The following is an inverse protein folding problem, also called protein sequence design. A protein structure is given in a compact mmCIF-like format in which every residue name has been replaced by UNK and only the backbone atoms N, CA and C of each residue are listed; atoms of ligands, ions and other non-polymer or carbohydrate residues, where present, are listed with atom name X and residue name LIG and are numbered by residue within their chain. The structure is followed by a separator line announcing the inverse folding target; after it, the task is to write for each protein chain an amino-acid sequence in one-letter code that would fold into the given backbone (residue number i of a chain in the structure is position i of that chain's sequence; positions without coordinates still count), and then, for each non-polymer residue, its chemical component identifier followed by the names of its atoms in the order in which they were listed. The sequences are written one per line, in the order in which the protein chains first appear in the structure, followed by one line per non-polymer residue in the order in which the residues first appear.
data_IF_509628497477
#
_entry.id   IF_509628497477
#
_cell.length_a   1.000
_cell.length_b   1.000
_cell.length_c   1.000
_cell.angle_alpha   90.00
_cell.angle_beta   90.00
_cell.angle_gamma   90.00
#
_symmetry.space_group_name_H-M   'P 1'
#
loop_
_entity.id
_entity.type
_entity.pdbx_description
1 polymer ?
#
# COMPACT_ATOMS: atom_id res chain seq x y z
N UNK A 1 -14.32 -0.90 -3.10
CA UNK A 1 -15.52 -1.54 -3.21
C UNK A 1 -15.21 -2.82 -3.22
N UNK A 2 -15.21 -3.92 -2.29
CA UNK A 2 -14.73 -5.02 -2.99
C UNK A 2 -15.84 -5.80 -3.26
N UNK A 3 -15.47 -6.44 -4.35
CA UNK A 3 -16.62 -7.63 -5.25
C UNK A 3 -16.46 -8.92 -5.04
N UNK A 4 -17.49 -9.64 -4.27
CA UNK A 4 -17.58 -10.49 -4.30
C UNK A 4 -16.97 -11.91 -5.03
N UNK A 5 -16.67 -12.84 -4.60
CA UNK A 5 -16.34 -13.90 -5.64
C UNK A 5 -17.57 -14.27 -6.45
N UNK A 6 -18.42 -14.76 -5.68
CA UNK A 6 -19.90 -15.01 -6.25
C UNK A 6 -20.11 -14.61 -7.69
N UNK A 7 -20.33 -13.52 -7.18
CA UNK A 7 -20.94 -11.72 -8.99
C UNK A 7 -19.59 -11.77 -9.62
N UNK A 8 -18.29 -12.54 -9.46
CA UNK A 8 -17.13 -11.95 -10.21
C UNK A 8 -17.72 -13.61 -11.25
N UNK A 9 -18.30 -14.64 -11.11
CA UNK A 9 -18.21 -15.93 -11.37
C UNK A 9 -19.63 -16.17 -12.14
N UNK A 10 -20.36 -15.94 -11.63
CA UNK A 10 -21.69 -15.55 -11.69
C UNK A 10 -21.89 -14.50 -13.06
N UNK A 11 -21.36 -13.09 -13.33
CA UNK A 11 -21.15 -12.41 -14.12
C UNK A 11 -20.27 -13.06 -15.40
N UNK A 12 -19.17 -13.99 -14.85
CA UNK A 12 -18.41 -14.14 -15.98
C UNK A 12 -19.35 -15.68 -17.05
N UNK A 13 -20.04 -16.10 -16.16
CA UNK A 13 -20.86 -17.40 -16.56
C UNK A 13 -22.10 -16.08 -17.47
N UNK A 14 -22.81 -15.68 -16.95
CA UNK A 14 -23.77 -14.82 -17.06
C UNK A 14 -23.63 -14.48 -19.24
N UNK A 15 -22.54 -13.53 -18.68
CA UNK A 15 -21.60 -12.62 -20.16
C UNK A 15 -21.14 -13.59 -20.71
N UNK A 16 -20.58 -14.65 -20.54
CA UNK A 16 -19.84 -15.59 -21.59
C UNK A 16 -18.71 -14.79 -21.67
N UNK A 17 -17.79 -14.44 -20.35
CA UNK A 17 -16.46 -13.88 -20.64
C UNK A 17 -15.52 -14.38 -21.62
N UNK A 18 -14.81 -14.35 -22.13
CA UNK A 18 -13.48 -14.80 -22.82
C UNK A 18 -12.44 -14.67 -21.52
N UNK A 19 -12.37 -14.03 -20.67
CA UNK A 19 -10.91 -13.81 -19.62
C UNK A 19 -11.72 -12.99 -18.68
N UNK A 20 -11.10 -13.86 -17.24
CA UNK A 20 -11.19 -13.08 -15.76
C UNK A 20 -10.33 -12.36 -15.48
N UNK A 21 -10.37 -10.68 -15.24
CA UNK A 21 -9.40 -10.11 -14.56
C UNK A 21 -9.58 -9.95 -13.00
N UNK A 22 -8.72 -10.45 -12.62
CA UNK A 22 -8.18 -9.91 -10.85
C UNK A 22 -7.27 -8.62 -10.75
N UNK A 23 -8.30 -7.72 -9.89
CA UNK A 23 -6.95 -6.61 -9.33
C UNK A 23 -6.77 -6.62 -7.90
N UNK A 24 -5.57 -6.56 -7.05
CA UNK A 24 -5.66 -6.67 -5.69
C UNK A 24 -3.98 -5.34 -4.96
N UNK A 25 -5.00 -4.51 -4.04
CA UNK A 25 -3.79 -3.57 -3.71
C UNK A 25 -3.24 -3.96 -2.67
N UNK A 26 -3.62 -4.88 -1.93
CA UNK A 26 -3.44 -5.11 -0.60
C UNK A 26 -3.18 -6.89 -0.15
N UNK A 27 -2.11 -6.87 0.41
CA UNK A 27 -1.53 -8.63 0.97
C UNK A 27 -3.02 -9.26 0.99
N UNK A 28 -3.96 -9.24 1.93
CA UNK A 28 -5.21 -9.55 1.67
C UNK A 28 -5.76 -10.50 0.44
N UNK A 29 -6.08 -9.22 -0.19
CA UNK A 29 -6.48 -9.53 -1.51
C UNK A 29 -5.92 -10.72 -2.50
N UNK A 30 -4.27 -11.47 -2.56
CA UNK A 30 -3.99 -12.15 -2.60
C UNK A 30 -4.32 -13.39 -2.46
N UNK A 31 -4.90 -14.17 -1.17
CA UNK A 31 -5.64 -14.93 -0.27
C UNK A 31 -7.43 -15.32 -1.24
N UNK A 32 -7.72 -13.76 -1.41
CA UNK A 32 -9.19 -13.85 -2.27
C UNK A 32 -8.88 -14.32 -3.38
N UNK A 33 -7.98 -13.87 -4.39
CA UNK A 33 -7.33 -14.44 -5.65
C UNK A 33 -7.06 -15.89 -5.50
N UNK A 34 -6.52 -16.23 -4.93
CA UNK A 34 -6.63 -18.06 -4.60
C UNK A 34 -7.48 -18.32 -4.40
N UNK A 35 -8.59 -17.90 -3.29
CA UNK A 35 -9.63 -18.24 -3.54
C UNK A 35 -10.64 -18.59 -4.94
N UNK A 36 -10.69 -17.80 -5.38
CA UNK A 36 -11.58 -17.48 -6.23
C UNK A 36 -10.72 -18.43 -7.65
N UNK A 37 -9.08 -18.58 -7.72
CA UNK A 37 -8.50 -19.78 -8.10
C UNK A 37 -9.14 -21.24 -8.02
N UNK A 38 -9.73 -21.72 -6.86
CA UNK A 38 -10.31 -22.68 -5.99
C UNK A 38 -11.63 -23.00 -6.48
N UNK A 39 -12.43 -21.84 -6.66
CA UNK A 39 -13.75 -21.92 -6.80
C UNK A 39 -13.80 -21.89 -8.59
N UNK A 40 -13.15 -21.22 -9.34
CA UNK A 40 -13.08 -21.50 -10.36
C UNK A 40 -13.20 -23.28 -10.77
N UNK A 41 -11.95 -23.67 -9.92
CA UNK A 41 -11.43 -25.26 -10.86
C UNK A 41 -12.73 -25.66 -9.85
N UNK A 42 -13.55 -25.60 -8.62
CA UNK A 42 -14.55 -26.31 -8.48
C UNK A 42 -15.94 -26.42 -9.15
N UNK A 43 -16.12 -25.36 -10.18
CA UNK A 43 -16.85 -25.11 -10.85
C UNK A 43 -16.85 -25.34 -12.08
N UNK A 44 -15.36 -26.19 -12.22
CA UNK A 44 -15.23 -26.46 -13.50
C UNK A 44 -15.10 -25.68 -14.72
N UNK A 45 -14.74 -24.41 -14.28
CA UNK A 45 -14.75 -23.20 -15.49
C UNK A 45 -13.51 -23.74 -15.96
N UNK A 46 -13.70 -23.05 -17.47
CA UNK A 46 -12.38 -23.12 -18.66
C UNK A 46 -12.16 -21.56 -19.17
N UNK A 47 -12.29 -20.88 -18.21
CA UNK A 47 -11.72 -19.05 -18.21
C UNK A 47 -10.55 -19.31 -18.21
N UNK A 48 -9.58 -18.55 -18.80
CA UNK A 48 -8.73 -17.84 -18.31
C UNK A 48 -8.37 -16.35 -17.62
N UNK A 49 -7.32 -16.68 -16.34
CA UNK A 49 -7.60 -15.63 -15.40
C UNK A 49 -6.15 -14.92 -15.53
N UNK A 50 -6.52 -13.52 -15.47
CA UNK A 50 -5.49 -12.55 -15.52
C UNK A 50 -5.09 -11.58 -14.29
N UNK A 51 -3.97 -11.94 -13.93
CA UNK A 51 -3.57 -11.40 -12.33
C UNK A 51 -2.93 -10.25 -12.40
N UNK A 52 -3.75 -8.74 -11.84
CA UNK A 52 -2.64 -7.82 -11.52
C UNK A 52 -3.01 -7.09 -10.30
N UNK A 53 -1.95 -5.83 -10.37
CA UNK A 53 -2.40 -5.08 -8.96
C UNK A 53 -0.87 -4.91 -7.89
N UNK A 54 -0.95 -3.93 -6.96
CA UNK A 54 0.52 -3.57 -6.48
C UNK A 54 1.09 -5.26 -5.75
N UNK A 55 -0.18 -5.57 -5.02
CA UNK A 55 0.62 -6.78 -4.44
C UNK A 55 0.64 -8.41 -5.07
N UNK A 56 0.33 -7.92 -6.64
CA UNK A 56 0.50 -9.35 -7.29
C UNK A 56 2.20 -9.03 -7.83
N UNK A 57 2.71 -10.53 -8.19
CA UNK A 57 3.81 -10.88 -8.61
C UNK A 57 3.80 -12.11 -9.19
N UNK A 58 4.81 -12.46 -9.94
CA UNK A 58 5.04 -14.19 -10.76
C UNK A 58 4.80 -14.87 -9.98
N UNK A 59 6.09 -14.70 -8.95
CA UNK A 59 6.13 -14.99 -7.58
C UNK A 59 5.07 -15.35 -7.25
N UNK A 60 4.33 -15.36 -6.27
CA UNK A 60 3.25 -15.41 -5.75
C UNK A 60 2.19 -16.15 -6.61
N UNK A 61 1.85 -15.53 -7.47
CA UNK A 61 1.05 -16.47 -8.88
C UNK A 61 1.32 -17.85 -9.05
N UNK A 62 2.70 -18.16 -9.59
CA UNK A 62 3.30 -19.20 -9.87
C UNK A 62 3.25 -20.17 -8.67
N UNK A 63 3.52 -19.64 -7.34
CA UNK A 63 3.46 -20.31 -6.17
C UNK A 63 1.81 -20.96 -5.79
N UNK A 64 1.32 -19.82 -5.45
CA UNK A 64 0.06 -20.09 -4.81
C UNK A 64 -1.31 -19.85 -5.73
N UNK A 65 -1.56 -19.39 -6.66
CA UNK A 65 -2.69 -19.37 -7.84
C UNK A 65 -2.72 -20.36 -8.16
N UNK A 66 -1.88 -20.61 -9.84
CA UNK A 66 -2.13 -21.28 -10.80
C UNK A 66 -2.18 -22.63 -10.49
N UNK A 67 -1.70 -23.09 -9.06
CA UNK A 67 -1.65 -24.58 -8.72
C UNK A 67 -3.28 -25.11 -8.44
N UNK A 68 -4.29 -24.30 -8.25
CA UNK A 68 -5.14 -24.34 -7.54
C UNK A 68 -6.23 -24.30 -9.21
N UNK A 69 -6.22 -24.30 -9.78
CA UNK A 69 -6.87 -23.82 -11.22
C UNK A 69 -6.13 -24.15 -12.47
N UNK A 70 -6.89 -24.94 -12.95
CA UNK A 70 -6.37 -26.40 -14.50
C UNK A 70 -6.05 -25.05 -15.89
N UNK A 71 -7.09 -24.22 -15.86
CA UNK A 71 -7.46 -23.23 -16.75
C UNK A 71 -5.80 -22.11 -16.46
N UNK A 72 -5.60 -21.47 -17.52
CA UNK A 72 -4.47 -20.59 -17.76
C UNK A 72 -4.62 -19.48 -16.77
N UNK A 73 -3.88 -19.27 -16.08
CA UNK A 73 -3.71 -18.30 -14.72
C UNK A 73 -2.14 -17.26 -14.96
N UNK A 74 -2.20 -16.32 -15.40
CA UNK A 74 -1.18 -15.16 -15.67
C UNK A 74 -1.02 -13.78 -14.59
N UNK A 75 0.28 -13.53 -14.53
CA UNK A 75 0.14 -12.71 -14.13
C UNK A 75 0.99 -11.15 -14.69
N UNK A 76 0.35 -10.92 -15.06
CA UNK A 76 0.51 -9.52 -15.98
C UNK A 76 0.95 -8.10 -15.04
N UNK A 77 1.77 -7.54 -15.31
CA UNK A 77 2.99 -6.85 -14.84
C UNK A 77 2.22 -5.33 -14.77
N UNK A 78 1.77 -4.78 -15.64
CA UNK A 78 0.65 -3.27 -16.03
C UNK A 78 0.00 -3.41 -17.55
N UNK A 79 -0.25 -2.61 -17.15
CA UNK A 79 -1.54 -2.38 -19.21
C UNK A 79 -0.79 -2.36 -20.12
N UNK A 80 0.13 -2.38 -20.40
CA UNK A 80 0.88 -2.26 -21.76
C UNK A 80 1.02 -3.33 -21.84
N UNK A 81 1.30 -4.42 -21.22
CA UNK A 81 0.89 -5.98 -21.33
C UNK A 81 0.07 -6.79 -21.49
N UNK A 82 -1.00 -6.16 -20.92
CA UNK A 82 -2.06 -6.92 -20.66
C UNK A 82 -2.93 -7.07 -22.00
N UNK A 83 -2.66 -6.22 -22.51
CA UNK A 83 -3.27 -6.32 -24.37
C UNK A 83 -2.85 -7.48 -25.07
N UNK A 84 -1.20 -7.94 -24.83
CA UNK A 84 -0.85 -9.23 -25.89
C UNK A 84 -0.84 -10.63 -24.91
N UNK A 85 -0.44 -9.96 -23.83
CA UNK A 85 -1.18 -11.44 -22.77
C UNK A 85 -2.85 -11.82 -23.00
N UNK A 86 -3.74 -10.87 -23.64
CA UNK A 86 -4.95 -11.01 -23.58
C UNK A 86 -5.19 -11.42 -25.14
N UNK A 87 -4.63 -11.01 -25.75
CA UNK A 87 -4.88 -11.17 -27.17
C UNK A 87 -4.24 -12.77 -27.54
N UNK A 88 -3.16 -13.10 -27.12
CA UNK A 88 -2.86 -13.99 -26.72
C UNK A 88 -3.43 -15.85 -26.10
N UNK A 89 -4.03 -15.16 -25.19
CA UNK A 89 -4.73 -16.33 -24.20
C UNK A 89 -6.24 -16.73 -25.40
N UNK A 90 -7.03 -15.46 -26.16
CA UNK A 90 -8.02 -16.08 -26.72
C UNK A 90 -7.53 -16.06 -28.41
N UNK A 91 -6.47 -16.10 -28.82
CA UNK A 91 -6.12 -16.82 -30.18
C UNK A 91 -6.03 -17.99 -30.17
N UNK A 92 -6.99 -18.25 -31.44
CA UNK A 92 -6.57 -20.09 -31.91
C UNK A 92 -5.60 -20.63 -32.05
N UNK A 93 -4.56 -19.72 -32.70
CA UNK A 93 -3.26 -20.10 -32.71
C UNK A 93 -2.12 -20.08 -31.99
N UNK A 94 -1.97 -18.70 -31.24
CA UNK A 94 -0.85 -18.42 -30.09
C UNK A 94 -1.38 -19.32 -28.40
N UNK A 95 -2.49 -19.50 -28.48
CA UNK A 95 -3.37 -19.96 -26.89
C UNK A 95 -2.14 -21.44 -26.63
N UNK A 96 -2.13 -21.91 -27.31
CA UNK A 96 -1.67 -23.45 -26.98
C UNK A 96 0.03 -23.43 -26.63
N UNK A 97 0.90 -22.28 -27.34
CA UNK A 97 2.32 -22.11 -27.25
C UNK A 97 2.31 -21.02 -26.50
N UNK A 98 1.57 -20.16 -26.08
CA UNK A 98 1.43 -19.37 -24.82
C UNK A 98 1.86 -20.33 -23.62
N UNK A 99 0.65 -20.85 -23.26
CA UNK A 99 -0.18 -21.37 -21.90
C UNK A 99 0.97 -22.67 -21.51
N UNK A 100 1.86 -23.60 -22.95
CA UNK A 100 2.78 -24.58 -22.77
C UNK A 100 4.00 -23.49 -22.11
N UNK A 101 4.56 -22.35 -22.65
CA UNK A 101 5.44 -21.54 -22.56
C UNK A 101 5.32 -21.03 -21.02
N UNK A 102 4.03 -20.49 -20.59
CA UNK A 102 4.05 -19.43 -19.36
C UNK A 102 4.61 -20.94 -18.32
N UNK A 103 3.37 -22.04 -18.41
CA UNK A 103 3.39 -23.36 -17.31
C UNK A 103 4.79 -23.43 -17.02
N UNK A 104 6.09 -24.09 -17.97
CA UNK A 104 7.71 -24.14 -17.87
C UNK A 104 8.18 -22.85 -17.12
N UNK A 105 7.44 -21.83 -17.74
CA UNK A 105 8.36 -20.68 -16.48
C UNK A 105 7.64 -20.58 -15.47
N UNK A 106 6.59 -20.87 -15.27
CA UNK A 106 5.79 -20.94 -13.59
C UNK A 106 6.47 -21.84 -12.80
N UNK A 107 6.78 -23.10 -13.55
CA UNK A 107 7.43 -24.23 -13.07
C UNK A 107 8.97 -24.10 -12.56
N UNK A 108 9.64 -23.25 -13.34
CA UNK A 108 10.92 -22.96 -13.19
C UNK A 108 10.95 -22.07 -11.89
N UNK A 109 10.38 -20.96 -12.04
CA UNK A 109 9.81 -19.86 -11.07
C UNK A 109 9.78 -20.74 -9.32
N UNK A 110 8.79 -21.45 -9.48
CA UNK A 110 8.43 -22.78 -8.44
C UNK A 110 9.93 -23.53 -7.33
N UNK A 111 10.39 -23.37 -8.81
CA UNK A 111 11.95 -24.41 -8.69
C UNK A 111 12.81 -23.44 -7.81
N UNK A 112 13.06 -22.52 -8.58
CA UNK A 112 13.60 -21.44 -7.68
C UNK A 112 14.00 -20.78 -6.17
N UNK A 113 12.20 -20.35 -6.13
CA UNK A 113 11.52 -20.21 -5.07
C UNK A 113 11.83 -21.40 -4.03
N UNK A 114 11.32 -22.80 -3.74
CA UNK A 114 11.78 -23.39 -3.28
C UNK A 114 13.48 -23.79 -3.13
N UNK A 115 14.32 -23.43 -3.93
CA UNK A 115 15.85 -23.34 -3.76
C UNK A 115 16.14 -22.12 -3.09
N UNK A 116 15.62 -21.01 -3.01
CA UNK A 116 15.50 -19.86 -2.19
C UNK A 116 15.25 -20.61 -0.86
N UNK A 117 14.25 -20.63 -0.39
CA UNK A 117 13.41 -20.77 0.77
C UNK A 117 14.07 -21.95 1.80
N UNK A 118 15.08 -22.91 0.91
CA UNK A 118 16.19 -23.88 1.92
C UNK A 118 16.99 -22.97 1.87
N UNK A 119 17.47 -22.12 1.34
CA UNK A 119 18.83 -21.57 1.95
C UNK A 119 18.56 -20.26 2.80
N UNK A 120 17.67 -20.20 2.84
CA UNK A 120 17.67 -19.22 4.18
C UNK A 120 17.85 -19.10 5.56
N UNK A 121 18.81 -18.72 5.69
CA UNK A 121 19.01 -19.27 7.45
C UNK A 121 18.29 -18.34 8.40
N UNK A 122 17.48 -18.69 8.97
CA UNK A 122 16.32 -18.40 10.11
C UNK A 122 17.28 -18.61 11.01
N UNK A 123 17.12 -17.49 12.10
CA UNK A 123 17.07 -17.30 13.79
C UNK A 123 15.42 -17.95 13.92
N UNK A 124 16.08 -18.09 15.09
CA UNK A 124 15.29 -18.56 16.43
C UNK A 124 14.73 -17.38 16.69
N UNK A 125 13.45 -17.58 17.19
CA UNK A 125 12.99 -16.31 17.82
C UNK A 125 13.64 -15.55 19.16
N UNK A 126 13.96 -16.25 19.99
CA UNK A 126 14.85 -16.36 20.87
C UNK A 126 16.11 -15.15 20.77
N UNK A 127 17.02 -15.84 19.38
CA UNK A 127 18.46 -15.27 18.82
C UNK A 127 17.99 -14.33 18.10
N UNK A 128 16.97 -14.10 17.73
CA UNK A 128 16.66 -12.87 16.57
C UNK A 128 16.18 -11.53 17.63
N UNK A 129 15.50 -11.62 18.85
CA UNK A 129 15.23 -10.71 20.30
C UNK A 129 16.75 -10.75 20.89
N UNK A 130 17.34 -11.83 21.09
CA UNK A 130 18.75 -11.28 21.76
C UNK A 130 20.07 -10.62 20.63
N UNK A 131 19.48 -10.31 19.26
CA UNK A 131 20.14 -9.64 18.37
C UNK A 131 19.08 -8.41 18.13
N UNK A 132 18.40 -7.32 19.33
CA UNK A 132 17.52 -6.36 18.59
C UNK A 132 18.35 -5.26 18.77
N UNK A 133 17.91 -3.83 18.48
CA UNK A 133 18.38 -2.62 18.41
C UNK A 133 18.99 -2.99 19.68
N UNK A 134 20.31 -1.98 19.93
CA UNK A 134 20.76 -1.83 21.67
C UNK A 134 20.76 -0.20 21.22
N UNK A 135 19.55 0.47 22.13
CA UNK A 135 19.72 2.08 22.47
C UNK A 135 20.03 1.85 23.76
N UNK A 136 21.32 3.34 23.90
CA UNK A 136 21.45 3.40 25.86
C UNK A 136 20.07 4.25 26.12
N UNK A 137 19.24 3.42 26.26
CA UNK A 137 17.99 4.37 27.09
C UNK A 137 18.26 5.41 27.93
N UNK A 138 19.47 5.53 29.21
CA UNK A 138 19.71 6.34 30.20
C UNK A 138 20.15 7.63 29.81
N UNK A 139 20.86 7.65 28.34
CA UNK A 139 21.03 8.68 27.76
C UNK A 139 20.72 9.07 26.54
N UNK A 140 18.90 8.65 26.08
CA UNK A 140 18.41 8.64 25.31
C UNK A 140 17.46 10.16 25.62
N UNK A 141 17.35 10.87 24.93
CA UNK A 141 15.95 11.50 25.04
C UNK A 141 15.13 11.61 24.43
N UNK A 142 14.01 10.98 25.04
CA UNK A 142 12.79 10.33 24.98
C UNK A 142 11.69 11.29 23.88
N UNK A 143 11.80 12.35 24.87
CA UNK A 143 11.42 13.55 23.76
C UNK A 143 9.65 13.55 24.62
N UNK A 144 9.39 14.31 25.81
CA UNK A 144 7.94 14.42 26.04
C UNK A 144 6.90 15.45 25.19
N UNK A 145 6.30 14.58 24.84
CA UNK A 145 4.86 15.28 23.74
C UNK A 145 4.17 16.64 24.79
N UNK A 146 4.23 17.64 23.59
CA UNK A 146 3.30 18.51 24.55
C UNK A 146 1.75 19.01 24.66
N UNK A 147 1.71 17.37 23.96
CA UNK A 147 0.06 16.73 24.18
C UNK A 147 -0.32 15.69 23.74
N UNK A 148 -1.06 14.63 24.34
CA UNK A 148 -1.27 13.57 24.85
C UNK A 148 -2.96 13.14 24.71
N UNK A 149 -3.24 12.59 23.60
CA UNK A 149 -4.84 12.01 23.96
C UNK A 149 -5.09 12.82 22.43
N UNK A 150 -6.76 12.53 21.75
CA UNK A 150 -6.95 12.67 20.57
C UNK A 150 -7.45 13.90 19.83
N UNK A 151 -6.75 14.00 18.85
CA UNK A 151 -7.41 15.55 17.77
C UNK A 151 -8.33 14.69 16.49
N UNK A 152 -9.11 15.83 16.51
CA UNK A 152 -9.57 15.36 15.24
C UNK A 152 -9.92 16.77 14.10
N UNK A 153 -9.59 16.44 13.17
CA UNK A 153 -10.01 17.18 11.89
C UNK A 153 -11.22 16.98 11.00
N UNK A 154 -11.97 17.64 10.98
CA UNK A 154 -13.95 17.43 10.18
C UNK A 154 -13.56 17.87 9.10
N UNK A 155 -12.88 19.11 8.70
CA UNK A 155 -13.13 19.63 7.83
C UNK A 155 -11.72 20.55 7.57
N UNK A 156 -10.50 20.07 7.10
CA UNK A 156 -9.19 20.48 6.83
C UNK A 156 -8.77 21.25 5.40
N UNK A 157 -8.66 22.06 5.35
CA UNK A 157 -8.36 23.14 4.56
C UNK A 157 -7.36 22.28 3.36
N UNK A 158 -8.05 21.85 2.13
CA UNK A 158 -7.17 20.89 0.97
C UNK A 158 -6.26 22.20 0.16
N UNK A 159 -6.50 23.28 0.37
CA UNK A 159 -5.57 24.51 -0.26
C UNK A 159 -4.39 23.84 0.38
N UNK A 160 -4.09 24.40 2.05
CA UNK A 160 -2.83 23.99 2.32
C UNK A 160 -2.29 22.29 2.58
N UNK A 161 -2.66 21.64 1.63
CA UNK A 161 -2.33 20.33 1.01
C UNK A 161 -1.74 20.16 -0.06
N UNK A 162 -1.66 21.35 -0.54
CA UNK A 162 -1.19 21.50 -2.15
C UNK A 162 0.13 21.40 -1.78
N UNK A 163 0.97 22.01 -1.10
CA UNK A 163 2.32 21.84 -0.77
C UNK A 163 3.01 21.01 -0.49
N UNK A 164 2.19 19.59 0.20
CA UNK A 164 2.68 18.52 0.72
C UNK A 164 2.39 17.64 -0.47
N UNK A 165 1.88 17.64 -1.42
CA UNK A 165 1.98 16.76 -2.91
C UNK A 165 3.90 16.26 -3.43
N UNK A 166 3.82 15.38 -3.37
CA UNK A 166 4.84 14.00 -3.62
C UNK A 166 3.81 14.16 -5.19
N UNK A 167 4.43 15.02 -5.92
CA UNK A 167 4.39 14.88 -7.45
C UNK A 167 4.98 13.75 -8.30
N UNK A 168 6.25 12.72 -7.83
CA UNK A 168 6.67 12.20 -8.67
C UNK A 168 5.73 10.52 -8.25
N UNK A 169 4.97 10.33 -7.88
CA UNK A 169 4.11 9.09 -8.21
C UNK A 169 2.82 9.26 -8.82
N UNK A 170 2.42 10.73 -8.52
CA UNK A 170 1.45 11.11 -9.35
C UNK A 170 2.01 10.76 -11.25
N UNK A 171 2.99 10.83 -11.44
CA UNK A 171 3.22 10.89 -12.94
C UNK A 171 3.60 9.29 -13.19
N UNK A 172 3.82 8.14 -12.02
CA UNK A 172 4.19 6.86 -12.21
C UNK A 172 2.90 6.51 -12.12
N UNK A 173 1.65 7.02 -11.93
CA UNK A 173 0.34 6.60 -12.35
C UNK A 173 -0.12 6.63 -13.14
N UNK A 174 0.70 7.96 -14.78
CA UNK A 174 0.42 7.87 -15.67
C UNK A 174 1.04 7.20 -16.44
N UNK A 175 2.00 6.29 -16.35
CA UNK A 175 3.61 5.08 -16.83
C UNK A 175 4.36 6.51 -17.18
N UNK A 176 4.46 7.81 -16.24
CA UNK A 176 5.76 8.52 -16.97
C UNK A 176 6.60 8.24 -15.94
N UNK A 177 7.67 7.46 -15.80
CA UNK A 177 8.61 7.30 -15.15
C UNK A 177 9.55 8.66 -15.25
N UNK A 178 10.20 9.42 -14.08
CA UNK A 178 10.54 10.37 -13.80
C UNK A 178 10.41 10.91 -12.42
N UNK A 179 11.34 11.38 -11.92
CA UNK A 179 11.27 12.21 -10.53
C UNK A 179 10.60 13.77 -11.07
N UNK A 180 9.64 14.46 -9.85
CA UNK A 180 9.80 15.65 -10.12
C UNK A 180 10.47 16.24 -9.42
N UNK A 181 10.74 17.48 -9.89
CA UNK A 181 10.07 18.13 -11.29
C UNK A 181 10.89 18.07 -12.74
N UNK A 182 12.32 17.18 -12.28
CA UNK A 182 12.98 16.93 -13.32
C UNK A 182 12.46 16.31 -14.65
N UNK A 183 11.53 15.72 -14.64
CA UNK A 183 10.66 15.09 -15.33
C UNK A 183 9.56 16.42 -16.65
N UNK A 184 9.43 17.45 -16.25
CA UNK A 184 9.37 18.31 -16.77
C UNK A 184 9.82 18.83 -18.09
N UNK A 185 10.62 18.59 -17.88
CA UNK A 185 12.05 19.24 -19.01
C UNK A 185 12.99 17.77 -19.44
N UNK A 186 12.45 16.33 -19.22
CA UNK A 186 12.67 15.58 -19.60
C UNK A 186 12.65 15.40 -21.14
N UNK A 187 13.99 15.10 -22.28
CA UNK A 187 14.45 15.17 -23.40
C UNK A 187 12.57 14.84 -23.83
N UNK A 188 12.54 13.08 -23.92
CA UNK A 188 11.80 12.24 -24.22
C UNK A 188 9.85 12.41 -23.77
N UNK A 189 9.97 12.84 -22.57
CA UNK A 189 8.86 12.55 -22.08
C UNK A 189 8.46 14.28 -21.08
N UNK A 190 9.03 15.09 -21.66
CA UNK A 190 8.91 16.57 -21.08
C UNK A 190 7.81 17.56 -21.15
N UNK A 191 7.08 17.20 -22.43
CA UNK A 191 6.69 17.52 -23.27
C UNK A 191 5.04 16.86 -22.82
N UNK A 192 4.82 15.52 -22.84
CA UNK A 192 3.53 15.33 -22.35
C UNK A 192 3.43 15.50 -20.76
N UNK A 193 4.30 15.41 -19.92
CA UNK A 193 4.62 15.51 -18.31
C UNK A 193 3.59 16.76 -18.18
N UNK A 194 4.50 17.92 -19.02
CA UNK A 194 4.28 18.94 -18.40
C UNK A 194 2.64 19.73 -19.02
N UNK A 195 2.06 19.26 -20.18
CA UNK A 195 0.99 18.51 -20.60
C UNK A 195 -0.09 18.62 -19.40
N UNK A 196 0.23 17.07 -18.68
CA UNK A 196 -0.46 16.13 -18.14
C UNK A 196 -0.15 17.03 -16.65
N UNK A 197 0.74 17.39 -16.24
CA UNK A 197 1.03 18.46 -14.65
C UNK A 197 -0.26 19.30 -14.90
N UNK A 198 -0.21 20.28 -16.22
CA UNK A 198 -1.13 21.20 -16.52
C UNK A 198 -2.26 20.82 -15.72
N UNK A 199 -3.38 20.09 -16.76
CA UNK A 199 -4.33 19.68 -16.51
C UNK A 199 -4.70 18.82 -15.05
N UNK A 200 -3.10 18.27 -14.29
CA UNK A 200 -3.36 18.14 -13.06
C UNK A 200 -3.36 19.28 -12.07
N UNK A 201 -3.21 20.54 -12.19
CA UNK A 201 -3.26 21.45 -11.54
C UNK A 201 -4.53 22.05 -12.01
N UNK A 202 -4.81 22.45 -12.63
CA UNK A 202 -6.42 22.92 -13.79
C UNK A 202 -7.66 22.18 -12.69
N UNK A 203 -6.92 20.96 -12.71
CA UNK A 203 -8.36 19.57 -11.80
C UNK A 203 -8.63 19.60 -10.42
N UNK A 204 -7.01 20.07 -10.03
CA UNK A 204 -7.00 20.27 -8.32
C UNK A 204 -7.34 21.83 -7.65
N UNK A 205 -7.39 22.35 -8.72
CA UNK A 205 -7.91 24.04 -8.57
C UNK A 205 -9.31 23.84 -8.69
N UNK A 206 -10.05 22.91 -9.52
CA UNK A 206 -11.46 22.90 -9.26
C UNK A 206 -11.93 22.00 -7.87
N UNK A 207 -11.08 20.95 -7.72
CA UNK A 207 -11.39 20.06 -6.97
C UNK A 207 -11.69 20.75 -5.47
N UNK A 208 -10.79 22.32 -5.47
CA UNK A 208 -10.87 22.92 -3.79
C UNK A 208 -11.35 24.19 -4.05
N UNK A 209 -11.48 24.74 -5.14
CA UNK A 209 -12.53 26.04 -5.35
C UNK A 209 -13.47 25.47 -5.04
N UNK A 210 -14.11 24.36 -5.91
CA UNK A 210 -15.87 23.74 -5.55
C UNK A 210 -15.85 23.28 -4.67
N UNK A 211 -14.75 22.61 -3.44
CA UNK A 211 -15.00 21.77 -2.91
C UNK A 211 -15.60 20.33 -2.86
N UNK A 212 -15.22 19.75 -4.26
CA UNK A 212 -15.72 18.35 -4.63
C UNK A 212 -15.21 17.15 -2.94
N UNK A 213 -14.38 17.19 -2.91
CA UNK A 213 -13.80 16.52 -1.56
C UNK A 213 -13.75 17.11 -0.42
N UNK A 214 -14.18 16.68 0.72
CA UNK A 214 -13.69 16.77 2.00
C UNK A 214 -12.65 16.17 2.79
N UNK A 215 -11.62 16.61 3.31
CA UNK A 215 -10.59 16.11 4.46
C UNK A 215 -11.23 16.20 5.23
N UNK A 216 -10.94 14.88 5.88
CA UNK A 216 -10.65 14.31 7.25
C UNK A 216 -9.72 13.92 7.99
N UNK A 217 -9.46 13.61 9.34
CA UNK A 217 -7.89 13.53 9.67
C UNK A 217 -8.12 13.06 11.34
N UNK A 218 -7.71 12.18 12.26
CA UNK A 218 -7.90 11.71 13.41
C UNK A 218 -6.63 11.59 13.49
N UNK A 219 -5.84 12.27 15.07
CA UNK A 219 -4.46 11.86 15.31
C UNK A 219 -4.11 11.76 16.74
N UNK A 220 -3.57 10.77 17.19
CA UNK A 220 -3.67 10.52 18.49
C UNK A 220 -2.21 10.26 18.86
N UNK A 221 -1.73 10.92 19.98
CA UNK A 221 -0.44 10.52 20.82
C UNK A 221 -0.68 10.08 22.31
N UNK A 222 -0.30 9.18 22.42
CA UNK A 222 -0.30 8.16 23.86
C UNK A 222 0.37 7.81 24.93
N UNK A 223 0.47 7.45 26.32
CA UNK A 223 1.75 7.12 26.50
C UNK A 223 1.71 5.46 26.46
N UNK A 224 3.18 5.06 26.23
CA UNK A 224 2.87 3.59 25.47
C UNK A 224 4.70 3.13 26.47
N UNK A 225 4.86 2.13 26.49
CA UNK A 225 5.92 1.00 26.77
C UNK A 225 5.93 0.10 25.94
N UNK A 226 7.68 -0.04 25.83
CA UNK A 226 7.57 -1.34 25.01
C UNK A 226 7.78 -2.76 26.14
N UNK A 227 6.83 -4.02 25.99
CA UNK A 227 6.97 -4.99 26.55
C UNK A 227 7.01 -6.60 25.61
N UNK A 228 7.33 -7.62 26.09
CA UNK A 228 7.33 -8.87 25.87
C UNK A 228 8.83 -9.08 24.33
N UNK A 229 9.52 -8.08 24.49
CA UNK A 229 10.62 -7.84 23.73
C UNK A 229 10.20 -6.84 22.24
N UNK A 230 8.82 -7.60 21.96
CA UNK A 230 8.40 -7.02 20.89
C UNK A 230 7.15 -5.79 20.60
N UNK A 231 6.24 -6.24 21.67
CA UNK A 231 4.99 -5.48 21.57
C UNK A 231 5.25 -3.99 22.17
N UNK A 232 4.13 -3.47 22.02
CA UNK A 232 4.09 -2.07 23.06
C UNK A 232 2.79 -1.97 23.45
N UNK A 233 2.97 -1.91 24.76
CA UNK A 233 1.36 -1.45 25.69
C UNK A 233 1.24 0.10 25.28
N UNK A 234 0.30 0.50 25.13
CA UNK A 234 -0.56 1.50 25.34
C UNK A 234 -1.39 2.22 25.99
N UNK A 235 -1.33 2.98 27.19
CA UNK A 235 -2.00 3.58 28.38
C UNK A 235 -3.44 4.41 28.18
N UNK A 236 -4.16 4.02 29.22
CA UNK A 236 -5.55 5.11 28.76
C UNK A 236 -5.06 6.44 29.33
N UNK A 237 -4.12 6.96 30.17
CA UNK A 237 -3.57 8.18 30.51
C UNK A 237 -1.96 7.87 30.90
N UNK A 238 -1.11 8.84 31.69
CA UNK A 238 -0.08 9.01 31.94
C UNK A 238 0.54 7.92 33.36
N UNK A 239 -0.63 7.73 34.07
CA UNK A 239 -0.28 6.88 35.10
C UNK A 239 0.00 5.74 34.74
N UNK A 240 -0.03 5.51 33.43
CA UNK A 240 -0.06 3.83 33.06
C UNK A 240 -0.38 2.99 34.05
N UNK A 241 -1.65 3.11 34.63
CA UNK A 241 -2.15 1.94 35.41
C UNK A 241 -2.96 1.04 34.91
N UNK A 242 -3.31 1.54 33.66
CA UNK A 242 -4.71 0.84 32.78
C UNK A 242 -4.02 0.70 31.12
N UNK A 243 -3.60 -0.58 30.99
CA UNK A 243 -3.62 -0.72 29.45
C UNK A 243 -4.64 -0.25 28.84
N UNK A 244 -4.85 0.29 27.69
CA UNK A 244 -5.66 1.06 26.83
C UNK A 244 -5.58 -0.79 25.43
N UNK A 245 -4.50 -0.39 25.10
CA UNK A 245 -4.77 -1.57 24.18
C UNK A 245 -2.93 -2.26 24.03
N UNK A 246 -2.79 -3.36 23.07
CA UNK A 246 -1.37 -3.68 23.22
C UNK A 246 -1.19 -3.13 21.40
N UNK A 247 -0.08 -3.63 20.77
CA UNK A 247 0.34 -2.86 19.28
C UNK A 247 1.27 -4.13 19.29
N UNK A 248 1.31 -5.26 18.31
CA UNK A 248 2.04 -6.30 18.29
C UNK A 248 2.77 -6.14 16.94
N UNK A 249 3.96 -6.06 16.97
CA UNK A 249 4.96 -6.10 16.30
C UNK A 249 5.60 -7.18 15.76
N UNK A 250 6.39 -7.37 14.55
CA UNK A 250 6.90 -9.01 13.81
C UNK A 250 8.05 -8.41 13.72
N UNK A 251 9.38 -9.26 14.64
CA UNK A 251 10.80 -9.48 14.65
C UNK A 251 11.18 -9.95 13.21
N UNK A 252 12.02 -8.85 12.50
CA UNK A 252 13.21 -10.15 11.76
C UNK A 252 13.93 -10.95 12.01
N UNK A 253 13.67 -12.12 11.16
CA UNK A 253 13.92 -13.69 11.55
C UNK A 253 15.03 -13.85 10.86
N UNK A 254 15.30 -13.35 10.03
CA UNK A 254 16.62 -14.23 9.12
C UNK A 254 17.71 -13.81 9.99
N UNK A 255 18.84 -14.58 9.48
CA UNK A 255 20.05 -14.38 10.43
C UNK A 255 20.48 -13.05 9.84
N UNK A 256 21.06 -12.02 10.74
CA UNK A 256 21.17 -10.82 10.27
C UNK A 256 22.90 -10.87 10.07
N UNK A 257 23.98 -10.33 9.15
CA UNK A 257 25.29 -9.79 8.98
C UNK A 257 25.63 -9.30 10.98
N UNK A 258 26.70 -9.61 11.29
CA UNK A 258 27.34 -8.93 12.58
C UNK A 258 27.46 -7.28 12.42
N UNK A 259 26.70 -7.26 13.69
CA UNK A 259 26.63 -5.73 13.96
C UNK A 259 25.20 -5.01 13.35
N UNK A 260 24.83 -5.98 12.59
CA UNK A 260 23.18 -5.85 11.79
C UNK A 260 21.92 -6.03 13.05
N UNK A 261 21.35 -5.12 13.62
CA UNK A 261 19.67 -6.14 14.47
C UNK A 261 19.27 -6.85 13.55
N UNK A 262 18.57 -7.55 14.18
CA UNK A 262 17.41 -8.06 14.00
C UNK A 262 16.04 -7.45 14.28
N UNK A 263 15.52 -6.44 13.58
CA UNK A 263 14.74 -5.10 14.33
C UNK A 263 13.13 -5.52 13.88
N UNK A 264 13.05 -5.05 15.43
CA UNK A 264 11.28 -4.86 15.45
C UNK A 264 10.82 -3.40 15.75
N UNK A 265 9.73 -2.71 15.19
CA UNK A 265 9.12 -1.66 15.58
C UNK A 265 8.98 -1.14 17.11
N UNK A 266 8.76 -2.14 17.79
CA UNK A 266 8.79 -2.34 19.28
C UNK A 266 10.23 -1.70 19.96
N UNK A 267 11.42 -2.10 19.48
CA UNK A 267 12.53 -1.86 19.92
C UNK A 267 12.72 -0.01 19.89
N UNK A 268 12.01 0.79 19.34
CA UNK A 268 12.49 2.01 19.49
C UNK A 268 11.09 2.63 20.32
N UNK A 269 10.57 1.71 21.37
CA UNK A 269 9.97 2.36 22.07
C UNK A 269 10.61 2.31 23.78
N UNK A 270 10.52 2.62 24.99
CA UNK A 270 11.61 2.41 25.72
C UNK A 270 10.60 1.47 26.72
N UNK A 271 11.35 0.45 26.75
CA UNK A 271 11.24 -1.01 27.79
C UNK A 271 10.59 -0.54 28.81
N UNK A 272 9.74 -0.71 29.51
CA UNK A 272 8.66 -0.82 30.55
C UNK A 272 9.56 -1.06 32.11
N UNK A 273 10.89 -1.92 32.00
CA UNK A 273 11.49 -1.84 32.96
C UNK A 273 12.25 -1.08 33.04
N UNK A 274 12.80 -0.52 32.11
CA UNK A 274 13.56 0.92 32.14
C UNK A 274 13.04 1.93 33.11
N UNK A 275 11.37 2.21 33.18
CA UNK A 275 11.09 3.12 34.29
C UNK A 275 10.72 4.65 33.89
N UNK A 276 11.31 4.78 32.20
CA UNK A 276 11.27 6.02 31.53
C UNK A 276 9.74 5.72 30.49
N UNK A 277 9.15 6.86 30.98
CA UNK A 277 7.91 7.74 29.94
C UNK A 277 8.09 7.92 28.53
N UNK A 278 8.00 6.88 27.64
CA UNK A 278 8.00 7.13 26.01
C UNK A 278 6.54 7.01 26.16
N UNK A 279 5.96 7.25 24.69
CA UNK A 279 5.00 8.05 23.76
C UNK A 279 4.67 7.11 22.72
N UNK A 280 3.37 6.95 22.17
CA UNK A 280 3.28 6.58 20.62
C UNK A 280 1.98 6.92 19.72
N UNK A 281 2.06 7.64 18.32
CA UNK A 281 1.42 8.48 17.88
C UNK A 281 0.36 7.48 17.22
N UNK A 282 -0.37 7.59 16.91
CA UNK A 282 -1.09 6.84 15.25
C UNK A 282 -2.01 8.15 14.77
N UNK A 283 -2.47 7.76 13.49
CA UNK A 283 -3.19 8.88 13.08
C UNK A 283 -3.68 8.19 11.70
N UNK A 284 -4.85 8.84 11.58
CA UNK A 284 -5.69 7.99 10.32
C UNK A 284 -6.35 9.21 9.32
N UNK A 285 -5.85 9.36 7.83
CA UNK A 285 -6.31 10.37 7.28
C UNK A 285 -7.43 10.28 6.13
N UNK A 286 -8.21 10.97 5.65
CA UNK A 286 -8.73 10.92 4.23
C UNK A 286 -9.17 12.08 3.12
N UNK A 287 -9.24 12.14 2.17
CA UNK A 287 -9.63 13.27 1.07
C UNK A 287 -10.71 13.17 0.22
N UNK A 288 -10.90 11.23 0.29
CA UNK A 288 -11.88 11.28 -1.07
C UNK A 288 -13.37 10.93 -0.56
N UNK A 289 -13.97 11.18 0.50
CA UNK A 289 -15.30 12.32 0.63
C UNK A 289 -15.75 12.94 -0.20
N UNK A 290 -16.85 12.53 -0.76
CA UNK A 290 -17.39 13.03 -1.98
C UNK A 290 -17.31 13.02 -3.46
N UNK A 291 -16.17 12.06 -3.44
CA UNK A 291 -15.36 11.68 -4.60
C UNK A 291 -16.57 10.78 -6.02
N UNK A 292 -17.08 9.95 -4.86
CA UNK A 292 -18.26 9.03 -6.19
C UNK A 292 -18.79 9.88 -7.59
N UNK A 293 -19.65 10.98 -7.18
CA UNK A 293 -20.38 11.61 -7.73
C UNK A 293 -19.75 12.02 -8.68
N UNK A 294 -18.68 12.64 -8.51
CA UNK A 294 -17.99 13.14 -9.50
C UNK A 294 -17.16 11.96 -10.66
N UNK A 295 -16.70 10.87 -10.33
CA UNK A 295 -16.00 10.28 -11.10
C UNK A 295 -17.43 9.52 -11.66
N UNK A 296 -18.51 9.56 -10.99
CA UNK A 296 -19.42 8.56 -11.76
C UNK A 296 -19.81 9.93 -13.20
N UNK A 297 -20.26 11.07 -12.72
CA UNK A 297 -20.13 11.96 -13.77
C UNK A 297 -19.13 12.22 -14.94
N UNK A 298 -18.05 11.69 -14.60
CA UNK A 298 -16.83 11.57 -15.83
C UNK A 298 -17.17 10.30 -16.34
N UNK A 299 -17.38 9.39 -16.07
CA UNK A 299 -17.51 7.49 -16.53
C UNK A 299 -18.73 7.84 -17.49
N UNK A 300 -20.48 8.41 -16.69
CA UNK A 300 -21.36 8.73 -17.76
C UNK A 300 -21.40 9.20 -18.70
N UNK A 301 -20.42 10.33 -18.74
CA UNK A 301 -19.68 11.46 -19.94
C UNK A 301 -18.84 10.64 -21.04
N UNK A 302 -18.61 9.10 -20.36
CA UNK A 302 -17.08 8.72 -21.17
C UNK A 302 -15.69 9.36 -21.19
N UNK A 303 -15.46 9.88 -20.08
CA UNK A 303 -14.45 10.83 -19.83
C UNK A 303 -13.35 9.93 -18.80
N UNK A 304 -12.98 8.67 -19.40
CA UNK A 304 -11.64 8.42 -18.68
C UNK A 304 -10.45 9.15 -17.74
N UNK A 305 -10.33 10.07 -18.88
CA UNK A 305 -8.79 11.05 -18.54
C UNK A 305 -9.68 11.75 -16.73
N UNK A 306 -10.38 12.27 -16.95
CA UNK A 306 -10.83 12.91 -16.24
C UNK A 306 -11.51 12.13 -14.69
N UNK A 307 -11.58 11.16 -15.14
CA UNK A 307 -11.93 9.73 -14.17
C UNK A 307 -10.84 8.97 -13.53
N UNK A 308 -9.94 8.98 -14.27
CA UNK A 308 -8.47 8.94 -13.49
C UNK A 308 -7.54 9.98 -13.11
N UNK A 309 -8.02 11.17 -13.20
CA UNK A 309 -7.12 12.35 -13.09
C UNK A 309 -8.20 12.80 -11.70
N UNK A 310 -9.24 12.93 -11.43
CA UNK A 310 -9.49 12.81 -10.42
C UNK A 310 -8.94 11.80 -9.12
N UNK A 311 -9.27 10.50 -9.00
CA UNK A 311 -8.74 9.31 -8.19
C UNK A 311 -7.37 9.83 -7.97
N UNK A 312 -6.58 10.01 -8.91
CA UNK A 312 -5.05 10.23 -8.82
C UNK A 312 -5.20 11.32 -7.84
N UNK A 313 -5.32 12.53 -8.41
CA UNK A 313 -5.66 13.47 -7.48
C UNK A 313 -6.22 13.50 -5.81
N UNK A 314 -6.77 12.33 -6.03
CA UNK A 314 -7.64 12.19 -4.45
C UNK A 314 -6.46 11.43 -3.66
N UNK A 315 -5.90 10.53 -4.24
CA UNK A 315 -5.05 9.68 -3.69
C UNK A 315 -3.48 10.25 -3.25
N UNK A 316 -3.28 11.39 -4.51
CA UNK A 316 -2.36 12.42 -3.81
C UNK A 316 -2.22 13.25 -2.52
N UNK A 317 -3.66 13.73 -2.58
CA UNK A 317 -4.01 14.70 -1.38
C UNK A 317 -3.78 13.54 -0.21
N UNK A 318 -4.10 12.12 0.36
CA UNK A 318 -4.62 12.02 0.68
C UNK A 318 -2.61 11.81 1.42
N UNK A 319 -2.15 11.40 0.67
CA UNK A 319 -0.67 11.24 1.10
C UNK A 319 0.05 12.66 1.66
N UNK A 320 -0.34 13.95 0.64
CA UNK A 320 -0.40 14.78 1.73
C UNK A 320 -0.65 15.27 2.65
N UNK A 321 -1.67 14.97 3.00
CA UNK A 321 -2.21 14.97 4.12
C UNK A 321 -1.85 13.92 5.74
N UNK A 322 -1.60 12.88 4.87
CA UNK A 322 -0.37 12.03 5.77
C UNK A 322 0.89 12.53 6.35
N UNK A 323 1.21 13.11 5.53
CA UNK A 323 2.80 14.58 5.29
C UNK A 323 2.13 15.49 6.30
N UNK A 324 1.18 15.97 5.89
CA UNK A 324 0.61 17.59 6.67
C UNK A 324 0.74 17.09 8.00
N UNK A 325 -0.26 16.36 8.16
CA UNK A 325 -0.58 15.48 9.80
C UNK A 325 0.47 15.19 10.60
N UNK A 326 1.60 14.53 9.79
CA UNK A 326 2.69 13.56 10.46
C UNK A 326 3.64 15.28 10.79
N UNK A 327 3.87 16.51 10.21
CA UNK A 327 4.38 17.64 10.24
C UNK A 327 3.62 18.30 11.50
N UNK A 328 2.39 18.41 11.89
CA UNK A 328 2.09 18.95 12.77
C UNK A 328 1.74 18.11 14.03
N UNK A 329 2.50 17.05 13.88
CA UNK A 329 2.67 16.24 14.72
C UNK A 329 4.14 16.17 15.67
N UNK A 330 5.37 16.79 14.48
CA UNK A 330 6.29 16.67 15.25
C UNK A 330 6.97 17.91 15.47
N UNK A 331 5.91 18.86 15.09
CA UNK A 331 5.99 20.59 15.29
C UNK A 331 5.53 20.65 16.43
N UNK A 332 4.00 20.29 16.26
CA UNK A 332 3.03 21.13 17.17
C UNK A 332 2.46 19.96 18.37
N UNK A 333 2.34 19.00 18.32
CA UNK A 333 1.36 18.30 19.15
C UNK A 333 2.56 16.79 19.89
N UNK A 334 3.86 16.50 19.59
CA UNK A 334 4.74 15.66 20.13
C UNK A 334 5.70 17.05 20.11
N UNK A 335 5.99 17.89 19.15
CA UNK A 335 6.81 19.01 19.23
C UNK A 335 8.26 18.57 19.82
N UNK A 336 8.87 17.57 18.93
CA UNK A 336 10.42 17.41 19.79
C UNK A 336 11.08 18.03 18.82
N UNK A 337 10.16 18.87 17.22
CA UNK A 337 11.29 19.44 16.40
C UNK A 337 10.28 20.83 16.39
N UNK A 338 10.25 21.59 17.49
CA UNK A 338 9.16 22.95 17.25
C UNK A 338 9.61 24.02 15.68
N UNK A 339 11.04 24.08 15.53
CA UNK A 339 12.03 24.66 14.78
C UNK A 339 11.88 24.07 13.07
N UNK A 340 11.40 23.04 13.10
CA UNK A 340 11.84 22.46 11.65
C UNK A 340 11.59 23.20 10.56
N UNK A 341 12.11 23.25 9.23
CA UNK A 341 12.28 23.78 8.28
C UNK A 341 12.71 23.22 6.80
N UNK A 342 11.77 22.05 7.25
CA UNK A 342 12.29 20.52 5.79
C UNK A 342 11.21 20.96 4.55
#
# INVERSE_FOLDING_TARGET
MMVAASKILETAKEEKVDIIGLSGLITPSLDEMVHIAKELQRLKMDIPVMIGGATTSKAHTAVKIEQNYDAPTVWVKDASRAVGVAQSLISKDLKADFVKNLREDYEQVRINHAGRRKKTNWASLEAARANKVKIDWESSDIGTPDFTGIKVFDDYPLEELKEFIDWTPFFYAWELKGRYPKILTDAEKGEEASKLFKDALAMLDKIISEKWLQAKAVVGVFPANGVNDDDVEVYTDETRTEVLTTLNFLRQQTQQPPGRPNYCLGDFIAPKESGLQDHIGAFAVTTGIGIDEHVKRFEDDFDDYQAIMLKVLADRLAEAFAEAMHKQVRTKYWAYAKDETL
#
